data_IF_202869375523
#
_entry.id   IF_202869375523
#
_cell.length_a   1.000
_cell.length_b   1.000
_cell.length_c   1.000
_cell.angle_alpha   90.00
_cell.angle_beta   90.00
_cell.angle_gamma   90.00
#
_symmetry.space_group_name_H-M   'P 1'
#
loop_
_entity.id
_entity.type
_entity.pdbx_description
1 polymer ?
#
# COMPACT_ATOMS: atom_id res chain seq x y z
N UNK A 1 -10.71 18.78 -13.27
CA UNK A 1 -10.42 19.19 -12.15
C UNK A 1 -9.54 18.10 -12.11
N UNK A 2 -8.34 18.06 -11.78
CA UNK A 2 -7.26 17.13 -11.28
C UNK A 2 -7.15 17.11 -10.21
N UNK A 3 -6.63 15.95 -9.62
CA UNK A 3 -6.46 15.82 -8.40
C UNK A 3 -5.05 16.22 -7.92
N UNK A 4 -4.67 17.21 -6.86
CA UNK A 4 -3.32 17.76 -6.83
C UNK A 4 -2.77 16.43 -5.98
N UNK A 5 -1.66 16.51 -6.72
CA UNK A 5 -0.24 15.52 -6.38
C UNK A 5 -0.45 14.88 -4.58
N UNK A 6 -0.70 16.30 -3.96
CA UNK A 6 -0.87 15.59 -2.75
C UNK A 6 -1.65 15.19 -1.98
N UNK A 7 -3.04 15.13 -2.88
CA UNK A 7 -3.93 14.62 -2.25
C UNK A 7 -4.48 13.03 -3.09
N UNK A 8 -3.86 13.29 -4.09
CA UNK A 8 -3.24 11.29 -4.50
C UNK A 8 -1.96 10.92 -3.43
N UNK A 9 -1.39 11.45 -2.84
CA UNK A 9 -0.52 11.03 -1.85
C UNK A 9 -1.14 10.63 -0.67
N UNK A 10 -1.73 11.58 -0.05
CA UNK A 10 -2.75 11.65 1.15
C UNK A 10 -3.63 9.96 1.28
N UNK A 11 -4.19 10.07 -0.16
CA UNK A 11 -4.89 8.94 -0.12
C UNK A 11 -4.03 7.67 -0.20
N UNK A 12 -3.48 7.38 -0.90
CA UNK A 12 -2.03 6.40 -1.02
C UNK A 12 -2.15 6.01 0.58
N UNK A 13 -1.15 7.03 0.96
CA UNK A 13 -0.61 6.76 2.45
C UNK A 13 -2.00 5.88 3.76
N UNK A 14 -2.74 6.90 3.29
CA UNK A 14 -3.49 6.01 4.38
C UNK A 14 -4.31 4.89 4.12
N UNK A 15 -4.49 4.22 2.72
CA UNK A 15 -4.73 3.08 2.69
C UNK A 15 -3.42 2.15 3.00
N UNK A 16 -2.17 2.37 2.87
CA UNK A 16 -1.08 1.50 3.60
C UNK A 16 -0.98 0.67 4.49
N UNK A 17 -0.67 -0.45 4.27
CA UNK A 17 -0.65 -1.25 5.71
C UNK A 17 0.81 -0.50 6.70
N UNK A 18 1.28 -0.13 6.36
CA UNK A 18 2.20 0.46 7.19
C UNK A 18 2.87 1.64 6.65
N UNK A 19 3.69 2.57 7.86
CA UNK A 19 4.21 3.61 6.51
C UNK A 19 5.38 3.56 5.10
N UNK A 20 5.52 4.89 4.78
CA UNK A 20 6.05 4.61 3.21
C UNK A 20 7.82 5.06 3.63
N UNK A 21 8.31 3.72 3.23
CA UNK A 21 9.91 4.08 3.38
C UNK A 21 10.34 4.73 2.36
N UNK A 22 9.76 5.06 1.21
CA UNK A 22 10.10 5.44 -0.35
C UNK A 22 9.24 5.90 -1.03
N UNK A 23 9.11 7.08 -1.91
CA UNK A 23 8.70 7.42 -2.61
C UNK A 23 9.24 8.10 -3.83
N UNK A 24 8.68 8.08 -5.01
CA UNK A 24 9.68 8.74 -6.63
C UNK A 24 9.46 10.01 -6.16
N UNK A 25 10.30 10.81 -6.86
CA UNK A 25 10.36 11.84 -7.20
C UNK A 25 9.46 12.88 -7.90
N UNK A 26 8.41 11.61 -8.38
CA UNK A 26 7.29 12.48 -9.58
C UNK A 26 5.97 12.21 -8.28
N UNK A 27 6.29 11.42 -7.16
CA UNK A 27 5.38 11.72 -6.50
C UNK A 27 3.99 10.53 -6.60
N UNK A 28 4.14 9.50 -7.39
CA UNK A 28 3.47 8.78 -8.22
C UNK A 28 3.93 6.51 -8.00
N UNK A 29 4.76 6.86 -7.40
CA UNK A 29 5.09 5.29 -6.72
C UNK A 29 5.59 5.26 -5.48
N UNK A 30 5.23 4.30 -4.59
CA UNK A 30 5.11 4.65 -3.24
C UNK A 30 5.27 2.96 -2.79
N UNK A 31 6.30 2.68 -1.44
CA UNK A 31 6.96 1.56 -1.52
C UNK A 31 6.90 1.83 0.59
N UNK A 32 6.17 0.63 0.89
CA UNK A 32 5.68 0.56 2.20
C UNK A 32 7.09 0.12 2.90
N UNK A 33 7.18 0.35 3.93
CA UNK A 33 7.70 -0.20 5.17
C UNK A 33 7.42 -1.90 4.99
N UNK A 34 8.07 -2.46 5.84
CA UNK A 34 7.92 -4.26 6.13
C UNK A 34 6.83 -4.23 6.84
N UNK A 35 5.89 -5.10 6.72
CA UNK A 35 4.73 -6.12 7.75
C UNK A 35 4.83 -6.90 7.77
N UNK A 36 4.06 -7.23 8.67
CA UNK A 36 3.69 -8.91 8.95
C UNK A 36 2.02 -9.11 9.11
N UNK A 37 1.70 -9.98 8.22
CA UNK A 37 0.21 -10.16 8.04
C UNK A 37 0.01 -11.68 9.35
N UNK A 38 -0.73 -11.42 10.11
CA UNK A 38 -1.37 -12.12 11.41
C UNK A 38 -2.75 -12.05 11.76
N UNK A 39 -3.45 -13.24 11.22
CA UNK A 39 -5.14 -12.77 11.55
C UNK A 39 -5.86 -12.46 10.26
N UNK A 40 -5.30 -12.08 9.91
CA UNK A 40 -5.36 -10.64 8.33
C UNK A 40 -5.61 -9.56 8.95
N UNK A 41 -4.73 -9.33 9.62
CA UNK A 41 -4.55 -7.54 10.12
C UNK A 41 -3.11 -7.63 9.88
N UNK A 42 -2.67 -6.56 9.81
CA UNK A 42 -1.33 -5.75 9.29
C UNK A 42 -0.67 -5.03 10.71
N UNK A 43 0.49 -5.98 10.96
CA UNK A 43 1.57 -5.47 11.94
C UNK A 43 2.43 -5.41 11.21
N UNK A 44 3.36 -4.17 12.33
CA UNK A 44 4.74 -3.91 12.34
C UNK A 44 5.69 -4.86 12.29
N UNK A 45 6.49 -4.99 11.31
CA UNK A 45 7.55 -6.08 11.52
C UNK A 45 8.59 -5.78 12.74
N UNK A 46 8.49 -7.27 13.19
CA UNK A 46 9.14 -7.15 14.50
C UNK A 46 9.98 -8.35 14.02
N UNK A 47 11.32 -8.58 13.30
CA UNK A 47 12.60 -9.64 13.34
C UNK A 47 11.73 -10.83 13.00
N UNK A 48 10.50 -10.80 12.05
CA UNK A 48 10.06 -12.46 11.90
C UNK A 48 10.17 -13.58 10.62
N UNK A 49 10.00 -14.09 10.27
CA UNK A 49 10.91 -15.36 9.22
C UNK A 49 10.30 -14.92 8.22
N UNK A 50 9.01 -14.12 7.93
CA UNK A 50 8.44 -13.70 7.01
C UNK A 50 7.97 -12.01 7.04
N UNK A 51 8.69 -11.38 5.94
CA UNK A 51 7.85 -10.15 5.60
C UNK A 51 7.08 -9.72 4.44
N UNK A 52 6.17 -8.51 4.58
CA UNK A 52 5.80 -8.13 2.98
C UNK A 52 6.23 -6.50 3.22
N UNK A 53 5.79 -6.41 1.61
CA UNK A 53 5.99 -4.62 1.54
C UNK A 53 5.14 -4.71 0.33
N UNK A 54 4.10 -3.34 0.28
CA UNK A 54 3.97 -2.92 -0.91
C UNK A 54 4.36 -1.78 -1.75
N UNK A 55 4.54 -2.15 -2.83
CA UNK A 55 4.80 -1.20 -3.79
C UNK A 55 3.32 -1.00 -4.85
N UNK A 56 3.07 0.25 -4.71
CA UNK A 56 2.16 0.75 -5.52
C UNK A 56 2.49 2.12 -6.20
N UNK A 57 2.29 2.00 -7.62
CA UNK A 57 2.01 3.00 -8.95
C UNK A 57 0.93 3.18 -9.42
N UNK A 58 0.96 4.64 -9.20
CA UNK A 58 0.03 5.57 -10.06
C UNK A 58 0.17 5.97 -11.17
N UNK A 59 -0.69 5.43 -12.00
CA UNK A 59 -0.98 5.63 -13.48
C UNK A 59 -1.87 6.71 -14.11
N UNK A 60 -1.81 7.42 -15.15
CA UNK A 60 -2.17 8.47 -15.69
C UNK A 60 -2.48 10.01 -14.89
N UNK A 61 -2.20 10.57 -16.20
CA UNK A 61 -2.06 12.02 -15.89
C UNK A 61 -3.40 12.57 -14.97
N UNK A 62 -4.64 11.87 -15.68
CA UNK A 62 -6.13 12.37 -15.61
C UNK A 62 -7.05 11.31 -15.08
N UNK A 63 -8.77 11.81 -13.92
CA UNK A 63 -8.75 10.95 -13.82
C UNK A 63 -9.96 10.06 -14.75
N UNK A 64 -10.08 8.57 -14.63
CA UNK A 64 -10.18 7.83 -13.84
C UNK A 64 -8.33 7.12 -13.51
N UNK A 65 -7.54 7.45 -12.34
CA UNK A 65 -6.73 6.66 -11.95
C UNK A 65 -6.40 5.56 -12.10
N UNK A 66 -5.27 5.01 -12.67
CA UNK A 66 -5.31 3.49 -12.43
C UNK A 66 -4.37 3.39 -11.32
N UNK A 67 -4.56 2.51 -10.30
CA UNK A 67 -3.12 2.22 -10.05
C UNK A 67 -2.88 0.81 -9.75
N UNK A 68 -1.90 0.55 -10.17
CA UNK A 68 -0.90 -1.01 -9.89
C UNK A 68 -0.37 -0.74 -8.49
N UNK A 69 -1.22 -1.98 -7.80
CA UNK A 69 -0.62 -2.69 -6.48
C UNK A 69 0.11 -3.93 -6.25
N UNK A 70 1.24 -4.14 -5.97
CA UNK A 70 1.89 -5.05 -6.07
C UNK A 70 2.03 -5.41 -4.57
N UNK A 71 2.12 -6.53 -3.65
CA UNK A 71 2.27 -7.20 -2.50
C UNK A 71 3.59 -8.06 -2.59
N UNK A 72 4.57 -7.69 -2.47
CA UNK A 72 5.52 -8.93 -2.68
C UNK A 72 5.53 -9.41 -0.93
N UNK A 73 5.82 -11.10 -0.85
CA UNK A 73 6.04 -11.65 0.82
C UNK A 73 7.52 -11.90 0.12
N UNK A 74 8.63 -11.63 1.23
CA UNK A 74 9.67 -12.31 1.12
C UNK A 74 9.65 -13.00 2.73
N UNK A 75 10.91 -14.12 2.68
CA UNK A 75 10.88 -15.21 2.95
C UNK A 75 12.37 -14.75 3.84
N UNK A 76 13.08 -15.21 4.88
CA UNK A 76 14.38 -15.53 5.78
C UNK A 76 14.49 -16.92 5.63
N UNK A 77 15.84 -16.64 4.57
CA UNK A 77 16.23 -17.98 4.32
C UNK A 77 17.43 -18.55 5.30
N UNK A 78 17.85 -19.65 5.39
CA UNK A 78 18.97 -20.21 6.29
C UNK A 78 19.88 -19.10 6.73
N UNK A 79 20.31 -18.66 5.59
CA UNK A 79 21.68 -17.96 6.19
C UNK A 79 21.00 -16.40 6.44
N UNK A 80 20.26 -16.04 7.20
CA UNK A 80 19.09 -14.96 7.30
C UNK A 80 19.08 -13.85 6.79
N UNK A 81 19.15 -14.34 5.07
CA UNK A 81 18.60 -12.92 3.94
C UNK A 81 17.34 -13.38 3.80
N UNK A 82 16.71 -12.38 3.20
CA UNK A 82 15.34 -12.50 2.97
C UNK A 82 15.02 -12.12 1.73
N UNK A 83 14.07 -12.67 0.80
CA UNK A 83 14.28 -13.22 -0.34
C UNK A 83 12.94 -13.35 -0.94
N UNK A 84 12.71 -12.93 -2.18
CA UNK A 84 11.01 -12.81 -2.78
C UNK A 84 10.29 -14.16 -2.73
N UNK A 85 9.40 -14.49 -1.81
CA UNK A 85 9.00 -16.10 -1.79
C UNK A 85 7.75 -15.88 -3.01
N UNK A 86 6.77 -15.13 -2.94
CA UNK A 86 5.50 -15.05 -3.88
C UNK A 86 4.92 -13.54 -3.76
N UNK A 87 4.14 -13.30 -4.75
CA UNK A 87 3.58 -12.51 -4.68
C UNK A 87 1.83 -12.33 -4.05
N UNK A 88 1.18 -11.38 -2.82
CA UNK A 88 0.22 -11.65 -2.40
C UNK A 88 -0.87 -10.99 -3.59
N UNK A 89 -1.28 -11.38 -3.78
CA UNK A 89 -2.84 -10.84 -4.99
C UNK A 89 -3.88 -10.56 -4.25
N UNK A 90 -4.06 -11.05 -3.17
CA UNK A 90 -5.36 -11.01 -2.30
C UNK A 90 -5.10 -9.61 -1.64
N UNK A 91 -3.90 -9.57 -1.24
CA UNK A 91 -4.04 -8.29 0.04
C UNK A 91 -3.88 -7.49 -1.13
N UNK A 92 -2.96 -7.54 -2.16
CA UNK A 92 -2.62 -6.46 -3.66
C UNK A 92 -3.97 -6.29 -4.00
N UNK A 93 -4.73 -6.86 -3.99
CA UNK A 93 -6.10 -6.56 -5.11
C UNK A 93 -7.07 -5.51 -3.63
N UNK A 94 -7.44 -6.03 -2.74
CA UNK A 94 -7.90 -5.52 -1.00
C UNK A 94 -7.22 -3.84 -1.36
N UNK A 95 -5.86 -3.86 -1.22
CA UNK A 95 -4.97 -2.52 -1.23
C UNK A 95 -5.81 -2.06 -2.71
N UNK A 96 -5.53 -2.12 -3.55
CA UNK A 96 -6.02 -1.58 -5.03
C UNK A 96 -7.42 -1.23 -4.97
N UNK A 97 -8.30 -1.92 -4.70
CA UNK A 97 -9.73 -1.43 -4.38
C UNK A 97 -9.77 0.01 -3.67
N UNK A 98 -9.14 -0.20 -2.64
CA UNK A 98 -9.33 0.73 -1.29
C UNK A 98 -8.78 1.81 -1.63
N UNK A 99 -7.37 2.06 -2.52
CA UNK A 99 -6.87 3.27 -2.85
C UNK A 99 -7.73 4.02 -4.01
N UNK A 100 -8.09 2.97 -5.04
CA UNK A 100 -9.14 3.57 -5.80
C UNK A 100 -10.50 4.15 -5.78
N UNK A 101 -11.08 3.43 -4.98
CA UNK A 101 -12.42 3.65 -3.91
C UNK A 101 -12.02 5.50 -3.61
N UNK A 102 -11.13 5.31 -3.11
CA UNK A 102 -10.79 6.75 -2.09
C UNK A 102 -10.29 7.92 -3.36
N UNK A 103 -9.40 7.30 -4.74
CA UNK A 103 -9.13 8.63 -5.03
C UNK A 103 -10.19 8.39 -6.26
N UNK A 104 -11.80 7.88 -6.17
CA UNK A 104 -12.52 8.51 -7.11
C UNK A 104 -13.75 9.01 -6.24
N UNK A 105 -14.06 8.70 -5.07
CA UNK A 105 -14.82 9.02 -4.24
C UNK A 105 -14.50 10.50 -3.78
N UNK A 106 -13.54 10.73 -3.11
CA UNK A 106 -13.40 11.89 -2.26
C UNK A 106 -13.78 13.40 -2.89
N UNK A 107 -14.37 13.46 -4.10
CA UNK A 107 -15.04 14.92 -4.38
C UNK A 107 -16.56 14.55 -3.61
N UNK A 108 -16.99 14.08 -2.97
CA UNK A 108 -19.00 13.91 -2.30
C UNK A 108 -18.83 14.13 -0.88
N UNK A 109 -17.84 14.28 0.17
CA UNK A 109 -17.93 13.86 1.82
C UNK A 109 -16.53 13.57 2.25
N UNK A 110 -16.47 14.46 3.09
CA UNK A 110 -15.45 13.45 4.34
C UNK A 110 -16.45 12.75 5.20
N UNK A 111 -15.97 11.39 4.92
CA UNK A 111 -16.60 10.01 6.05
C UNK A 111 -16.43 8.94 5.04
N UNK A 112 -15.06 8.26 5.23
CA UNK A 112 -15.21 6.55 4.71
C UNK A 112 -13.91 6.77 4.99
N UNK A 113 -13.19 5.96 5.62
CA UNK A 113 -13.53 5.07 6.69
C UNK A 113 -12.57 4.49 7.92
N UNK A 114 -12.41 4.04 8.71
CA UNK A 114 -11.29 3.94 10.29
C UNK A 114 -11.65 2.71 10.23
N UNK A 115 -11.20 1.85 9.56
CA UNK A 115 -11.17 0.47 9.67
C UNK A 115 -9.78 -0.16 9.31
N UNK A 116 -8.56 0.63 10.06
CA UNK A 116 -7.60 0.15 9.50
C UNK A 116 -6.42 0.51 10.48
N UNK A 117 -7.18 0.19 11.97
CA UNK A 117 -6.15 0.87 12.60
C UNK A 117 -6.19 -0.37 14.05
N UNK A 118 -5.75 -1.03 14.45
CA UNK A 118 -5.24 -0.82 16.18
C UNK A 118 -3.95 -0.90 16.05
N UNK A 119 -3.09 -0.07 17.23
CA UNK A 119 -2.19 0.32 17.05
C UNK A 119 -2.03 -0.63 18.64
#
# INVERSE_FOLDING_TARGET
>A
MDFSLNELKKAVIEFLPSAVRSESSNGREFVSEYFSIRGGEYEKFENQSIRHYVHVLIMGDRRPYRVDVIVVKERRNREGIYEKDRFDNKVAKKISKEIQRALNKRRGGRNVIDDFRPF
#
